data_IF_869729494915
#
_entry.id   IF_869729494915
#
_cell.length_a   1.000
_cell.length_b   1.000
_cell.length_c   1.000
_cell.angle_alpha   90.00
_cell.angle_beta   90.00
_cell.angle_gamma   90.00
#
_symmetry.space_group_name_H-M   'P 1'
#
loop_
_entity.id
_entity.type
_entity.pdbx_description
1 polymer ?
#
# COMPACT_ATOMS: atom_id res chain seq x y z
N UNK A 1 9.12 -3.00 5.56
CA UNK A 1 8.04 -2.20 5.46
C UNK A 1 6.99 -0.80 5.66
N UNK A 2 6.76 0.17 5.31
CA UNK A 2 6.27 1.56 5.65
C UNK A 2 5.25 1.81 5.84
N UNK A 3 4.74 2.72 6.25
CA UNK A 3 3.22 3.49 5.72
C UNK A 3 3.93 5.01 5.26
N UNK A 4 3.18 5.40 4.73
CA UNK A 4 2.98 6.69 3.73
C UNK A 4 1.71 7.27 3.55
N UNK A 5 1.55 8.59 3.31
CA UNK A 5 -0.25 9.24 2.97
C UNK A 5 -0.84 8.90 1.78
N UNK A 6 -1.72 9.27 1.19
CA UNK A 6 -2.91 8.73 0.52
C UNK A 6 -2.87 7.53 0.55
N UNK A 7 -2.86 6.90 2.28
CA UNK A 7 -3.37 5.50 2.95
C UNK A 7 -1.99 4.43 2.05
N UNK A 8 -1.13 4.91 1.29
CA UNK A 8 -0.07 4.18 0.70
C UNK A 8 0.66 3.62 1.96
N UNK A 9 0.86 2.52 1.46
CA UNK A 9 2.42 2.05 2.31
C UNK A 9 3.61 1.39 2.13
N UNK A 10 4.68 0.93 1.65
CA UNK A 10 5.08 0.55 0.79
C UNK A 10 6.44 -0.70 1.35
N UNK A 11 6.18 -2.08 0.22
CA UNK A 11 7.20 -2.64 0.59
C UNK A 11 8.48 -2.63 0.17
N UNK A 12 9.16 -3.33 0.64
CA UNK A 12 10.59 -3.11 0.45
C UNK A 12 11.10 -4.65 0.38
N UNK A 13 11.70 -5.21 -0.62
CA UNK A 13 12.39 -6.84 -0.94
C UNK A 13 13.89 -6.60 -0.77
N UNK A 14 14.35 -7.35 0.60
CA UNK A 14 15.69 -6.99 0.51
C UNK A 14 16.88 -7.96 -0.40
N UNK A 15 16.05 -9.04 -0.74
CA UNK A 15 16.57 -9.96 -1.31
C UNK A 15 16.79 -9.52 -3.07
N UNK A 16 15.58 -9.16 -3.25
CA UNK A 16 15.37 -9.06 -5.01
C UNK A 16 15.76 -7.53 -5.47
N UNK A 17 15.96 -6.55 -4.29
CA UNK A 17 15.93 -5.15 -4.74
C UNK A 17 14.40 -4.41 -5.07
N UNK A 18 13.45 -5.38 -5.13
CA UNK A 18 12.32 -4.49 -5.76
C UNK A 18 11.59 -3.99 -4.43
N UNK A 19 11.08 -2.63 -4.80
CA UNK A 19 9.75 -2.18 -4.03
C UNK A 19 8.54 -2.08 -4.58
N UNK A 20 7.67 -2.17 -3.74
CA UNK A 20 6.33 -1.82 -4.04
C UNK A 20 5.84 -0.89 -3.53
N UNK A 21 4.67 0.05 -3.69
CA UNK A 21 3.68 0.61 -3.25
C UNK A 21 2.57 0.49 -3.70
N UNK A 22 1.70 0.16 -2.28
CA UNK A 22 0.19 -0.56 -1.65
C UNK A 22 -0.21 0.46 -1.84
N UNK A 23 -2.15 0.22 -1.55
CA UNK A 23 -3.07 1.09 -1.15
C UNK A 23 -3.85 0.73 -0.20
N UNK A 24 -3.84 0.98 1.04
CA UNK A 24 -5.18 0.52 1.91
C UNK A 24 -6.30 1.25 1.67
N UNK A 25 -7.12 1.10 1.10
CA UNK A 25 -8.74 1.35 0.61
C UNK A 25 -9.80 0.47 0.35
N UNK A 26 -11.18 0.59 0.77
CA UNK A 26 -12.43 -0.21 0.78
C UNK A 26 -12.45 -0.50 -0.97
N UNK A 27 -12.18 0.26 -1.24
CA UNK A 27 -12.78 0.13 -3.11
C UNK A 27 -11.39 -0.83 -3.61
N UNK A 28 -10.12 -0.50 -3.13
CA UNK A 28 -9.05 -1.74 -3.45
C UNK A 28 -8.75 -2.90 -2.91
N UNK A 29 -9.67 -2.94 -1.87
CA UNK A 29 -9.23 -4.30 -0.96
C UNK A 29 -10.51 -4.78 -0.88
N UNK A 30 -11.17 -5.14 -1.83
CA UNK A 30 -12.54 -6.41 -1.33
C UNK A 30 -11.52 -7.68 -0.55
N UNK A 31 -13.01 -8.71 -0.51
CA UNK A 31 -12.63 -9.74 0.38
C UNK A 31 -11.98 -10.21 -0.76
N UNK A 32 -10.82 -10.86 -0.44
CA UNK A 32 -9.47 -11.72 -1.67
C UNK A 32 -8.85 -11.02 -2.89
N UNK A 33 -9.40 -9.75 -2.54
CA UNK A 33 -8.92 -8.98 -3.84
C UNK A 33 -7.07 -8.58 -3.67
N UNK A 34 -6.63 -9.20 -5.21
CA UNK A 34 -5.35 -8.82 -5.16
C UNK A 34 -4.62 -7.61 -5.35
N UNK A 35 -4.08 -7.07 -4.57
CA UNK A 35 -3.93 -5.38 -4.38
C UNK A 35 -2.83 -5.54 -5.44
N UNK A 36 -2.92 -3.75 -6.20
CA UNK A 36 -2.57 -3.78 -7.34
C UNK A 36 -1.23 -2.48 -6.88
N UNK A 37 -0.38 -2.52 -7.74
CA UNK A 37 0.98 -1.59 -7.29
C UNK A 37 0.36 -0.03 -7.91
N UNK A 38 0.52 0.73 -7.29
CA UNK A 38 0.43 2.31 -7.47
C UNK A 38 1.94 2.96 -7.41
N UNK A 39 1.91 3.62 -8.67
CA UNK A 39 2.99 4.95 -8.62
C UNK A 39 2.72 5.78 -8.73
N UNK A 40 3.69 6.69 -7.76
CA UNK A 40 3.17 7.95 -8.17
C UNK A 40 4.04 8.79 -8.91
N UNK A 41 3.95 9.62 -9.36
CA UNK A 41 4.52 10.51 -10.69
C UNK A 41 4.69 11.94 -10.84
N UNK A 42 5.78 12.50 -10.59
CA UNK A 42 5.89 14.03 -10.53
C UNK A 42 6.07 14.60 -12.04
N UNK A 43 5.22 15.03 -12.13
CA UNK A 43 5.00 15.71 -14.28
C UNK A 43 5.33 15.20 -15.00
N UNK A 44 5.05 15.19 -16.12
CA UNK A 44 5.65 14.19 -17.69
C UNK A 44 4.12 13.33 -17.98
N UNK A 45 4.86 12.63 -18.98
CA UNK A 45 3.88 11.45 -19.52
C UNK A 45 3.70 10.59 -18.36
N UNK A 46 1.97 11.01 -17.82
CA UNK A 46 1.22 10.15 -16.81
C UNK A 46 0.61 8.88 -17.88
N UNK A 47 0.75 7.32 -17.22
CA UNK A 47 -0.64 6.65 -17.74
C UNK A 47 -1.42 7.05 -17.25
N UNK A 48 -2.23 6.52 -17.92
CA UNK A 48 -3.91 6.54 -17.16
C UNK A 48 -4.29 5.90 -15.52
N UNK A 49 -3.04 5.13 -15.04
CA UNK A 49 -3.80 4.65 -13.74
C UNK A 49 -2.37 5.29 -12.70
N UNK A 50 -1.72 6.00 -13.73
CA UNK A 50 -0.49 6.76 -12.29
C UNK A 50 -1.18 7.53 -11.43
N UNK A 51 -0.69 8.39 -10.15
CA UNK A 51 -1.12 8.90 -9.72
C UNK A 51 0.02 10.49 -9.47
N UNK A 52 -0.74 11.42 -9.69
CA UNK A 52 0.00 12.85 -9.39
C UNK A 52 0.27 13.06 -8.16
N UNK A 53 1.85 13.57 -7.82
CA UNK A 53 1.57 14.07 -6.60
C UNK A 53 1.04 15.07 -6.24
N UNK A 54 0.10 15.75 -6.94
CA UNK A 54 -0.76 17.00 -6.60
C UNK A 54 -1.89 16.67 -6.43
N UNK A 55 -1.85 15.11 -6.20
CA UNK A 55 -3.52 14.20 -6.15
C UNK A 55 -3.34 13.69 -4.21
N UNK A 56 -2.40 13.56 -3.81
CA UNK A 56 -2.26 12.80 -2.91
C UNK A 56 -2.99 13.65 -1.68
N UNK A 57 -3.81 12.87 -0.90
CA UNK A 57 -4.14 13.03 -0.20
C UNK A 57 -3.21 13.05 1.32
N UNK A 58 -2.58 14.11 2.28
CA UNK A 58 -1.78 14.17 3.19
C UNK A 58 -2.71 13.86 4.26
N UNK A 59 -4.03 13.95 4.02
CA UNK A 59 -5.05 13.49 6.14
C UNK A 59 -4.63 12.22 6.16
N UNK A 60 -4.46 11.13 4.74
CA UNK A 60 -4.67 9.74 4.70
C UNK A 60 -3.24 9.16 5.32
N UNK A 61 -2.53 9.36 6.23
CA UNK A 61 -1.29 8.87 6.52
C UNK A 61 -1.50 7.56 7.46
N UNK A 62 -0.60 6.53 6.58
CA UNK A 62 -0.32 5.30 7.50
C UNK A 62 0.79 5.55 8.65
N UNK A 63 0.69 5.54 10.04
CA UNK A 63 1.65 5.62 10.99
C UNK A 63 1.63 4.65 11.42
N UNK A 64 0.95 3.53 11.63
CA UNK A 64 0.71 2.33 12.59
C UNK A 64 0.80 0.82 11.37
N UNK A 65 1.57 -0.09 11.37
CA UNK A 65 1.90 -1.06 10.80
C UNK A 65 2.42 -2.21 11.16
N UNK A 66 1.82 -3.38 11.34
CA UNK A 66 2.42 -4.55 12.29
C UNK A 66 2.68 -5.47 11.46
N UNK A 67 3.93 -6.14 11.47
CA UNK A 67 4.78 -7.85 10.92
C UNK A 67 3.58 -8.95 11.72
N UNK A 68 3.23 -10.17 11.28
CA UNK A 68 2.87 -11.22 12.22
C UNK A 68 4.44 -11.97 12.04
N UNK A 69 5.09 -12.26 13.27
CA UNK A 69 5.87 -12.61 13.23
C UNK A 69 6.90 -13.77 12.81
N UNK A 70 6.09 -14.98 11.69
CA UNK A 70 6.18 -15.89 11.73
C UNK A 70 5.61 -16.21 10.26
N UNK A 71 4.18 -15.55 9.67
CA UNK A 71 3.61 -15.60 8.81
C UNK A 71 4.01 -14.36 7.93
N UNK A 72 3.24 -14.38 6.68
CA UNK A 72 3.74 -13.13 5.60
C UNK A 72 1.74 -12.90 5.94
N UNK A 73 1.67 -12.11 7.22
CA UNK A 73 0.25 -11.37 7.13
C UNK A 73 0.92 -10.22 7.94
N UNK A 74 -0.07 -9.01 7.22
CA UNK A 74 0.15 -7.63 7.79
C UNK A 74 -1.07 -6.70 8.39
N UNK A 75 -0.78 -6.39 9.26
CA UNK A 75 -1.75 -5.45 9.58
C UNK A 75 -1.95 -4.02 9.50
N UNK A 76 -2.89 -3.10 8.75
CA UNK A 76 -2.44 -1.14 8.18
C UNK A 76 -3.28 -1.02 9.06
N UNK A 77 -2.80 0.16 9.95
CA UNK A 77 -3.86 1.11 10.32
C UNK A 77 -3.85 2.27 9.75
N UNK A 78 -5.58 2.25 9.02
CA UNK A 78 -5.66 3.34 8.02
C UNK A 78 -6.58 4.21 9.63
N UNK A 79 -7.12 5.54 8.30
CA UNK A 79 -7.14 6.47 9.76
C UNK A 79 -8.56 5.72 10.49
N UNK A 80 -9.59 5.20 10.32
CA UNK A 80 -10.71 4.96 10.47
C UNK A 80 -10.66 3.07 10.50
N UNK A 81 -10.22 2.28 9.58
CA UNK A 81 -9.82 1.04 9.25
C UNK A 81 -8.71 0.50 9.66
N UNK A 82 -9.50 -1.24 10.42
CA UNK A 82 -7.66 -2.18 10.36
C UNK A 82 -7.93 -2.99 9.40
N UNK A 83 -6.73 -2.83 7.90
CA UNK A 83 -6.83 -4.25 6.84
C UNK A 83 -5.57 -4.82 7.16
N UNK A 84 -6.25 -6.24 6.88
CA UNK A 84 -5.84 -7.54 7.22
C UNK A 84 -5.17 -7.82 6.22
N UNK A 85 -3.62 -8.12 5.89
CA UNK A 85 -4.08 -8.54 3.90
C UNK A 85 -2.49 -9.82 4.48
N UNK A 86 -3.05 -11.05 3.91
CA UNK A 86 -2.54 -12.37 3.47
C UNK A 86 -1.42 -12.27 2.57
N UNK A 87 -0.43 -13.08 2.20
CA UNK A 87 0.06 -13.86 0.93
C UNK A 87 -0.87 -15.17 0.59
N UNK A 88 -1.65 -15.39 -0.94
CA UNK A 88 -1.94 -16.15 -1.01
C UNK A 88 -1.91 -17.75 -1.04
N UNK A 89 -2.30 -18.13 0.48
CA UNK A 89 -1.95 -19.53 0.41
C UNK A 89 -2.05 -20.16 -0.37
N UNK A 90 -1.75 -20.93 -0.62
CA UNK A 90 -1.15 -22.49 -2.07
C UNK A 90 -2.28 -23.09 -1.04
#
# INVERSE_FOLDING_TARGET
MTGAYNNFFRMFDRNTKRDVTLEASRESSKPRAILKPRRVCVGGKRRKDDISVDSLDFTKKILHTAWHPTENIIAIAATNNLYIFQDKVN
#
